data_IF_364540767298
#
_entry.id   IF_364540767298
#
_cell.length_a   1.000
_cell.length_b   1.000
_cell.length_c   1.000
_cell.angle_alpha   90.00
_cell.angle_beta   90.00
_cell.angle_gamma   90.00
#
_symmetry.space_group_name_H-M   'P 1'
#
loop_
_entity.id
_entity.type
_entity.pdbx_description
1 polymer ?
#
# COMPACT_ATOMS: atom_id res chain seq x y z
N UNK A 1 -32.68 -4.45 19.37
CA UNK A 1 -31.45 -5.02 20.51
C UNK A 1 -29.61 -4.71 20.53
N UNK A 2 -29.79 -5.13 19.25
CA UNK A 2 -28.20 -4.98 18.96
C UNK A 2 -27.73 -3.79 18.72
N UNK A 3 -28.39 -3.11 17.64
CA UNK A 3 -28.18 -1.66 17.55
C UNK A 3 -28.05 -0.93 18.92
N UNK A 4 -28.49 -0.65 19.50
CA UNK A 4 -28.41 -0.26 21.44
C UNK A 4 -27.36 -0.48 22.14
N UNK A 5 -26.99 -1.81 21.66
CA UNK A 5 -25.81 -2.14 22.25
C UNK A 5 -23.99 -2.19 21.50
N UNK A 6 -24.47 -1.94 20.31
CA UNK A 6 -23.15 -1.39 19.21
C UNK A 6 -23.09 0.18 19.79
N UNK A 7 -23.82 1.12 19.78
CA UNK A 7 -23.79 2.29 20.17
C UNK A 7 -23.46 2.72 21.75
N UNK A 8 -23.48 1.71 22.26
CA UNK A 8 -22.74 2.09 23.74
C UNK A 8 -21.46 1.44 24.09
N UNK A 9 -20.94 0.69 23.19
CA UNK A 9 -19.89 0.31 23.16
C UNK A 9 -19.19 1.33 22.52
N UNK A 10 -19.20 2.29 21.62
CA UNK A 10 -18.65 3.54 21.02
C UNK A 10 -18.57 4.66 22.13
N UNK A 11 -17.34 3.82 23.42
CA UNK A 11 -16.86 4.75 23.98
C UNK A 11 -16.14 6.06 23.52
N UNK A 12 -16.00 7.12 23.77
CA UNK A 12 -15.38 7.88 23.63
C UNK A 12 -13.60 8.14 23.23
N UNK A 13 -13.03 7.01 23.99
CA UNK A 13 -12.13 6.24 24.71
C UNK A 13 -11.32 5.71 23.43
N UNK A 14 -12.28 4.70 23.40
CA UNK A 14 -11.97 3.90 21.81
C UNK A 14 -11.74 4.32 20.65
N UNK A 15 -12.63 5.69 20.21
CA UNK A 15 -12.17 6.61 19.34
C UNK A 15 -10.80 7.02 19.31
N UNK A 16 -10.67 7.50 20.49
CA UNK A 16 -9.36 8.56 21.18
C UNK A 16 -8.31 7.28 20.54
N UNK A 17 -8.25 6.10 21.14
CA UNK A 17 -7.27 4.95 21.07
C UNK A 17 -6.79 4.52 19.56
N UNK A 18 -8.46 4.69 18.71
CA UNK A 18 -7.93 4.44 16.85
C UNK A 18 -7.45 5.52 16.55
N UNK A 19 -7.38 6.91 16.99
CA UNK A 19 -6.65 7.67 15.89
C UNK A 19 -5.54 7.34 15.69
N UNK A 20 -4.66 6.88 16.04
CA UNK A 20 -3.41 7.06 15.81
C UNK A 20 -2.94 5.87 14.61
N UNK A 21 -3.87 4.86 14.15
CA UNK A 21 -3.86 3.90 13.36
C UNK A 21 -4.65 4.32 12.28
N UNK A 22 -5.67 5.11 12.56
CA UNK A 22 -6.49 5.28 11.51
C UNK A 22 -5.30 6.87 10.60
N UNK A 23 -4.35 7.63 11.32
CA UNK A 23 -3.70 9.00 11.27
C UNK A 23 -2.53 7.95 10.40
N UNK A 24 -1.66 6.71 10.38
CA UNK A 24 -1.09 6.04 10.20
C UNK A 24 -1.28 5.70 8.66
N UNK A 25 -3.14 5.03 8.55
CA UNK A 25 -3.09 4.98 7.26
C UNK A 25 -3.70 6.19 6.19
N UNK A 26 -3.89 6.90 7.07
CA UNK A 26 -4.02 7.97 6.42
C UNK A 26 -3.00 8.49 5.66
N UNK A 27 -1.87 8.35 6.40
CA UNK A 27 -0.32 9.23 6.02
C UNK A 27 0.12 8.10 3.99
N UNK A 28 -0.70 6.75 5.18
CA UNK A 28 -0.02 5.89 3.75
C UNK A 28 -0.97 6.39 2.37
N UNK A 29 -2.39 6.87 2.38
CA UNK A 29 -3.34 6.97 1.36
C UNK A 29 -2.32 8.75 1.05
N UNK A 30 -2.00 9.34 1.66
CA UNK A 30 -1.34 10.74 1.54
C UNK A 30 -0.06 10.52 0.28
N UNK A 31 0.49 9.68 1.00
CA UNK A 31 1.50 9.42 -0.31
C UNK A 31 1.07 9.09 -1.60
N UNK A 32 0.10 7.83 -2.05
CA UNK A 32 -0.46 7.64 -2.92
C UNK A 32 -1.11 9.41 -4.08
N UNK A 33 -1.92 10.15 -3.10
CA UNK A 33 -2.51 11.32 -3.31
C UNK A 33 -1.37 12.26 -3.95
N UNK A 34 -0.49 12.29 -3.29
CA UNK A 34 0.87 13.55 -3.47
C UNK A 34 1.67 12.59 -5.14
N UNK A 35 1.55 11.74 -5.25
CA UNK A 35 1.55 11.21 -6.36
C UNK A 35 1.46 11.47 -7.51
N UNK A 36 -0.30 10.89 -7.80
CA UNK A 36 -1.43 11.97 -8.07
C UNK A 36 -1.20 13.45 -8.13
N UNK A 37 -0.94 14.26 -7.22
CA UNK A 37 -1.12 15.70 -7.78
C UNK A 37 0.26 15.92 -8.05
N UNK A 38 1.12 14.93 -8.04
CA UNK A 38 2.42 15.67 -8.62
C UNK A 38 2.47 15.46 -10.19
N UNK A 39 1.80 13.97 -10.81
CA UNK A 39 1.77 14.00 -12.62
C UNK A 39 0.63 14.68 -12.65
N UNK A 40 -0.36 15.48 -12.05
CA UNK A 40 -1.54 16.10 -12.18
C UNK A 40 -0.69 17.89 -12.45
N UNK A 41 -0.10 17.78 -11.76
CA UNK A 41 0.68 18.95 -11.40
C UNK A 41 1.49 19.29 -12.32
N UNK A 42 2.80 18.37 -13.37
CA UNK A 42 3.97 18.63 -13.92
C UNK A 42 2.91 18.22 -15.32
N UNK A 43 2.20 17.14 -15.71
CA UNK A 43 2.18 16.33 -16.60
C UNK A 43 0.82 17.30 -17.46
N UNK A 44 0.03 18.03 -16.27
CA UNK A 44 -1.21 18.38 -16.29
C UNK A 44 -2.62 17.36 -17.34
N UNK A 45 -2.30 16.02 -16.21
CA UNK A 45 -2.93 14.64 -16.97
C UNK A 45 -3.08 13.90 -15.34
N UNK A 46 -4.38 13.75 -15.73
CA UNK A 46 -4.92 12.71 -14.81
C UNK A 46 -4.27 11.42 -14.65
N UNK A 47 -3.18 10.61 -14.07
CA UNK A 47 -2.38 9.43 -14.12
C UNK A 47 -3.19 8.37 -13.16
N UNK A 48 -3.86 8.07 -13.61
CA UNK A 48 -5.02 6.47 -13.37
C UNK A 48 -4.18 5.06 -13.08
N UNK A 49 -2.89 5.13 -13.40
CA UNK A 49 -1.97 3.98 -13.31
C UNK A 49 -1.66 4.09 -11.91
N UNK A 50 -1.75 5.53 -10.65
CA UNK A 50 -1.04 5.27 -9.77
C UNK A 50 -1.20 4.29 -8.68
N UNK A 51 -3.11 3.87 -8.73
CA UNK A 51 -3.12 2.98 -8.14
C UNK A 51 -2.66 1.68 -8.35
N UNK A 52 -2.92 1.52 -9.43
CA UNK A 52 -2.48 -0.15 -10.24
C UNK A 52 -1.20 -0.37 -9.64
N UNK A 53 -0.19 0.66 -9.82
CA UNK A 53 0.97 0.68 -9.35
C UNK A 53 1.45 0.68 -7.94
N UNK A 54 0.42 1.46 -7.28
CA UNK A 54 0.54 0.87 -5.74
C UNK A 54 0.30 -0.46 -5.06
N UNK A 55 -0.79 -0.62 -5.97
CA UNK A 55 -1.28 -1.99 -5.66
C UNK A 55 -0.88 -3.12 -5.41
N UNK A 56 0.36 -3.05 -6.75
CA UNK A 56 1.52 -4.02 -7.35
C UNK A 56 2.95 -3.76 -6.67
N UNK A 57 3.04 -2.99 -6.02
CA UNK A 57 4.31 -2.40 -4.77
C UNK A 57 3.63 -3.26 -3.73
N UNK A 58 2.57 -3.08 -3.07
CA UNK A 58 2.12 -3.49 -1.88
C UNK A 58 2.08 -5.66 -2.28
N UNK A 59 1.81 -6.18 -3.11
CA UNK A 59 1.40 -7.43 -3.86
C UNK A 59 3.09 -7.79 -3.95
N UNK A 60 4.29 -7.11 -4.43
CA UNK A 60 5.57 -7.27 -4.53
C UNK A 60 6.04 -7.51 -3.38
N UNK A 61 5.66 -6.42 -2.26
CA UNK A 61 6.50 -6.14 -0.63
C UNK A 61 6.21 -7.90 -0.48
N UNK A 62 4.42 -7.67 -0.03
CA UNK A 62 3.70 -8.78 0.74
C UNK A 62 4.39 -10.30 0.65
N UNK A 63 4.51 -10.72 -0.23
CA UNK A 63 4.68 -11.46 -1.45
C UNK A 63 6.38 -11.99 -0.97
N UNK A 64 7.09 -11.32 -1.03
CA UNK A 64 8.41 -10.90 -0.95
C UNK A 64 9.21 -11.34 1.16
N UNK A 65 8.23 -10.22 1.64
CA UNK A 65 8.00 -11.08 3.19
C UNK A 65 7.71 -12.11 3.39
N UNK A 66 6.34 -12.76 2.67
CA UNK A 66 6.21 -14.22 3.29
C UNK A 66 7.34 -15.44 2.38
N UNK A 67 8.23 -15.04 1.62
CA UNK A 67 9.08 -15.56 0.83
C UNK A 67 10.17 -15.36 1.73
N UNK A 68 10.59 -14.86 3.59
CA UNK A 68 11.24 -14.84 4.11
C UNK A 68 12.16 -13.48 3.66
N UNK A 69 12.38 -12.74 2.94
CA UNK A 69 13.34 -11.25 2.36
C UNK A 69 13.06 -10.74 3.85
N UNK A 70 14.42 -9.84 3.45
CA UNK A 70 14.51 -8.93 4.47
C UNK A 70 13.56 -7.61 4.01
N UNK A 71 13.20 -6.89 4.78
CA UNK A 71 12.24 -5.50 4.76
C UNK A 71 11.98 -4.51 3.86
N UNK A 72 14.04 -4.57 3.60
CA UNK A 72 14.50 -3.69 2.85
C UNK A 72 14.50 -4.18 1.48
N UNK A 73 14.83 -4.90 1.23
CA UNK A 73 14.80 -5.40 0.08
C UNK A 73 13.67 -6.19 -0.80
N UNK A 74 12.26 -6.32 -0.12
CA UNK A 74 11.27 -5.99 -0.36
C UNK A 74 10.48 -4.72 -1.06
N UNK A 75 10.95 -3.48 0.09
CA UNK A 75 10.74 -2.28 -0.20
C UNK A 75 11.05 -1.96 -1.87
N UNK A 76 12.59 -2.55 -1.95
CA UNK A 76 13.53 -2.16 -3.00
C UNK A 76 13.01 -2.39 -4.63
N UNK A 77 12.40 -3.87 -4.21
CA UNK A 77 11.90 -4.33 -5.44
C UNK A 77 10.45 -3.96 -5.52
N UNK A 78 9.43 -3.57 -4.47
CA UNK A 78 8.53 -2.68 -4.83
C UNK A 78 8.54 -1.51 -5.64
N UNK A 79 9.73 -0.75 -5.49
CA UNK A 79 10.28 0.75 -5.95
C UNK A 79 10.06 0.11 -7.83
N UNK A 80 10.94 -0.76 -8.14
CA UNK A 80 11.00 -1.05 -9.17
C UNK A 80 10.06 -1.90 -9.46
N UNK A 81 8.97 -2.71 -8.82
CA UNK A 81 8.12 -2.86 -9.61
C UNK A 81 7.19 -1.32 -10.12
N UNK A 82 7.11 -0.89 -8.99
CA UNK A 82 6.84 0.77 -9.75
C UNK A 82 7.08 1.39 -10.83
N UNK A 83 8.33 1.76 -11.06
CA UNK A 83 9.33 1.87 -12.13
C UNK A 83 8.81 1.24 -12.84
N UNK A 84 8.59 -0.13 -13.28
CA UNK A 84 8.15 -1.03 -14.48
C UNK A 84 7.21 -0.27 -14.98
N UNK A 85 5.85 -0.64 -14.27
CA UNK A 85 4.50 -0.37 -14.27
C UNK A 85 4.30 0.88 -14.97
N UNK A 86 5.35 2.57 -14.89
CA UNK A 86 5.28 3.68 -14.96
C UNK A 86 6.02 4.24 -16.38
N UNK A 87 6.81 2.85 -16.40
CA UNK A 87 7.62 3.11 -17.47
C UNK A 87 6.71 2.46 -19.16
N UNK A 88 6.09 0.77 -18.07
CA UNK A 88 4.56 0.31 -19.68
C UNK A 88 4.19 1.53 -19.92
N UNK A 89 3.38 1.92 -19.02
CA UNK A 89 2.26 3.29 -19.48
C UNK A 89 2.87 4.01 -19.76
N UNK A 90 4.21 5.08 -19.91
CA UNK A 90 4.64 5.84 -20.53
C UNK A 90 5.04 5.47 -22.09
N UNK A 91 5.38 4.14 -22.23
CA UNK A 91 5.63 3.52 -23.44
C UNK A 91 3.89 3.31 -24.82
N UNK A 92 2.86 3.15 -23.90
CA UNK A 92 2.08 3.19 -24.19
C UNK A 92 1.47 4.08 -24.76
N UNK A 93 1.63 5.42 -23.97
CA UNK A 93 1.31 6.92 -24.91
C UNK A 93 2.37 7.21 -25.83
N UNK A 94 3.14 7.06 -25.31
CA UNK A 94 4.89 7.75 -26.54
C UNK A 94 4.84 6.79 -27.91
N UNK A 95 4.87 5.56 -27.94
CA UNK A 95 5.26 4.62 -29.00
C UNK A 95 3.55 4.45 -29.99
N UNK A 96 2.67 4.10 -29.06
CA UNK A 96 1.42 3.63 -29.22
C UNK A 96 0.80 4.93 -29.68
N UNK A 97 0.77 5.70 -29.44
CA UNK A 97 0.40 7.08 -29.18
C UNK A 97 -1.41 7.07 -28.78
N UNK A 98 -1.40 6.17 -27.82
CA UNK A 98 -2.48 6.24 -27.14
C UNK A 98 -2.98 7.07 -26.16
N UNK A 99 -3.89 7.43 -26.17
CA UNK A 99 -4.14 8.52 -25.28
C UNK A 99 -3.66 8.37 -23.54
N UNK A 100 -3.01 9.37 -22.94
CA UNK A 100 -2.83 9.09 -21.55
C UNK A 100 -3.64 8.35 -20.79
N UNK A 101 -5.04 8.93 -20.63
CA UNK A 101 -6.29 8.67 -19.18
C UNK A 101 -6.38 7.26 -19.82
N UNK A 102 -6.73 6.57 -21.46
CA UNK A 102 -6.68 4.96 -21.35
C UNK A 102 -5.40 4.06 -21.14
N UNK A 103 -4.25 4.64 -21.76
CA UNK A 103 -3.24 3.86 -21.22
C UNK A 103 -3.34 3.84 -19.97
N UNK A 104 -3.34 4.48 -18.83
CA UNK A 104 -3.46 4.58 -17.56
C UNK A 104 -4.18 3.64 -17.52
N UNK A 105 -5.74 3.49 -17.97
CA UNK A 105 -6.85 2.31 -17.27
C UNK A 105 -6.22 1.23 -17.71
N UNK A 106 -5.88 0.88 -18.96
CA UNK A 106 -5.52 -0.65 -20.03
C UNK A 106 -4.24 -1.13 -18.90
N UNK A 107 -3.31 -0.24 -18.35
CA UNK A 107 -2.10 -0.68 -17.19
C UNK A 107 -2.74 -0.91 -16.25
N UNK A 108 -3.77 0.31 -15.41
CA UNK A 108 -4.06 -0.73 -14.46
C UNK A 108 -4.85 -1.82 -14.54
N UNK A 109 -6.22 -2.10 -15.18
CA UNK A 109 -6.25 -3.62 -15.28
C UNK A 109 -5.70 -4.71 -15.69
N UNK A 110 -4.07 -4.42 -16.51
CA UNK A 110 -3.61 -5.58 -16.68
C UNK A 110 -2.97 -5.52 -15.12
N UNK A 111 -2.72 -4.86 -14.47
CA UNK A 111 -2.08 -4.80 -12.92
C UNK A 111 -2.74 -5.23 -12.07
N UNK A 112 -3.88 -5.27 -12.11
CA UNK A 112 -5.05 -5.83 -11.26
C UNK A 112 -5.33 -7.40 -11.59
N UNK A 113 -5.10 -7.74 -12.65
CA UNK A 113 -4.77 -9.09 -13.45
C UNK A 113 -3.74 -10.11 -12.36
N UNK A 114 -2.57 -9.10 -12.59
CA UNK A 114 -1.28 -9.76 -12.36
C UNK A 114 -0.78 -9.83 -11.08
N UNK A 115 -1.44 -9.10 -10.07
CA UNK A 115 -1.78 -8.88 -8.78
C UNK A 115 -2.05 -9.90 -8.04
N UNK A 116 -3.44 -10.32 -9.01
CA UNK A 116 -4.24 -11.57 -8.27
C UNK A 116 -3.32 -13.04 -8.44
N UNK A 117 -2.80 -13.25 -9.40
CA UNK A 117 -1.76 -13.96 -9.61
C UNK A 117 -0.25 -14.31 -9.25
N UNK A 118 0.08 -12.83 -8.82
CA UNK A 118 1.59 -13.17 -8.24
C UNK A 118 0.77 -13.53 -6.31
N UNK A 119 -0.36 -12.83 -6.33
CA UNK A 119 -0.98 -12.99 -4.72
C UNK A 119 -1.17 -13.91 -4.55
N UNK A 120 -2.06 -14.72 -5.57
CA UNK A 120 -2.66 -16.21 -5.40
C UNK A 120 -3.87 -16.21 -4.71
N UNK A 121 -4.17 -15.51 -3.66
CA UNK A 121 -5.44 -15.19 -3.42
C UNK A 121 -5.77 -13.32 -3.45
N UNK A 122 -6.96 -13.24 -3.30
CA UNK A 122 -7.31 -12.19 -3.01
C UNK A 122 -7.08 -11.58 -2.32
N UNK A 123 -7.06 -11.61 -1.08
CA UNK A 123 -6.45 -11.11 0.29
C UNK A 123 -5.17 -12.09 0.83
N UNK A 124 -3.92 -11.30 1.09
CA UNK A 124 -2.87 -11.82 1.69
C UNK A 124 -2.44 -10.74 2.64
N UNK A 125 -2.60 -12.00 4.01
CA UNK A 125 -2.02 -10.46 5.32
C UNK A 125 -0.52 -11.26 5.62
N UNK A 126 0.34 -10.15 5.75
CA UNK A 126 1.84 -10.29 6.40
C UNK A 126 1.79 -10.29 7.81
N UNK A 127 2.12 -10.82 8.81
CA UNK A 127 2.88 -10.92 10.18
C UNK A 127 3.41 -9.57 10.59
N UNK A 128 3.44 -8.54 10.89
CA UNK A 128 4.43 -8.24 11.53
C UNK A 128 5.40 -8.82 12.69
N UNK A 129 5.20 -9.21 13.40
CA UNK A 129 5.63 -9.78 14.14
C UNK A 129 6.48 -10.78 13.89
N UNK A 130 5.73 -11.61 12.58
CA UNK A 130 6.61 -12.36 12.17
C UNK A 130 7.85 -11.86 10.91
N UNK A 131 8.25 -10.93 9.92
CA UNK A 131 8.56 -10.72 9.27
C UNK A 131 9.98 -8.99 9.84
N UNK A 132 9.55 -8.78 10.92
CA UNK A 132 10.00 -7.50 11.46
C UNK A 132 9.77 -6.40 10.40
N UNK A 133 10.42 -5.35 10.79
CA UNK A 133 10.16 -3.83 10.26
C UNK A 133 11.38 -3.43 10.12
N UNK A 134 11.49 -2.05 8.55
CA UNK A 134 12.78 -1.48 8.17
C UNK A 134 13.27 -1.13 9.47
N UNK A 135 12.60 -0.75 10.42
CA UNK A 135 13.12 0.42 11.47
C UNK A 135 13.55 -0.38 12.61
N UNK A 136 13.61 -2.27 12.43
CA UNK A 136 14.16 -2.81 13.76
C UNK A 136 15.53 -4.01 13.14
N UNK A 137 16.69 -3.53 12.49
CA UNK A 137 17.44 -4.07 11.82
C UNK A 137 18.39 -4.51 13.22
N UNK A 138 18.07 -4.74 13.99
CA UNK A 138 19.58 -5.21 15.20
C UNK A 138 18.40 -5.52 16.59
N UNK A 139 17.50 -5.43 16.70
CA UNK A 139 16.62 -5.75 18.18
C UNK A 139 15.35 -6.01 18.05
N UNK A 140 15.61 -7.56 18.39
CA UNK A 140 14.42 -8.67 18.58
C UNK A 140 13.30 -7.77 19.58
N UNK A 141 12.45 -7.38 19.01
CA UNK A 141 11.32 -6.51 18.90
C UNK A 141 10.67 -5.24 20.44
N UNK A 142 11.64 -4.47 20.01
CA UNK A 142 11.98 -3.16 21.27
C UNK A 142 12.21 -1.92 20.60
N UNK A 143 11.74 -1.50 19.39
CA UNK A 143 11.60 -0.07 18.93
C UNK A 143 10.64 0.20 19.62
N UNK A 144 10.86 1.34 20.03
CA UNK A 144 10.09 2.26 20.66
C UNK A 144 8.94 2.96 20.13
N UNK A 145 9.41 3.19 19.10
CA UNK A 145 7.72 3.61 17.83
C UNK A 145 7.19 2.91 17.44
N UNK A 146 7.62 1.56 17.18
CA UNK A 146 6.96 0.48 16.86
C UNK A 146 5.88 0.04 17.92
N UNK A 147 6.35 0.05 19.45
CA UNK A 147 5.56 -0.16 20.84
C UNK A 147 4.53 0.51 21.20
N UNK A 148 4.53 2.42 20.66
CA UNK A 148 3.73 2.80 21.15
C UNK A 148 2.40 3.09 19.85
N UNK A 149 2.74 2.43 19.31
CA UNK A 149 1.79 2.08 17.42
C UNK A 149 1.22 0.72 17.79
N UNK A 150 1.88 0.37 18.00
CA UNK A 150 1.03 -1.00 18.54
C UNK A 150 -0.25 -1.10 19.71
N UNK A 151 -1.47 -0.88 19.19
CA UNK A 151 -2.51 -1.07 19.61
C UNK A 151 -2.51 -2.80 20.21
N UNK A 152 -2.14 -3.40 21.22
CA UNK A 152 -2.83 -4.86 21.22
C UNK A 152 -4.05 -4.77 20.73
N UNK A 153 -4.63 -5.57 19.85
CA UNK A 153 -5.64 -5.94 18.92
C UNK A 153 -5.54 -7.30 20.29
N UNK A 154 -6.58 -6.80 21.08
CA UNK A 154 -7.11 -7.87 22.37
C UNK A 154 -8.38 -7.71 22.11
N UNK A 155 -8.76 -9.28 21.41
CA UNK A 155 -9.96 -9.98 21.23
C UNK A 155 -10.40 -9.88 20.07
#
# INVERSE_FOLDING_TARGET
MELTAYLTSLSVFQLFSRMPAAAAQGLLWGLMALGVFLTFRVLDIADLTVDGSFATGGAVTVMLLLAGWPAWAALLAALLAGVVTGLITGELHTRFGIPVILSGILTQFALYSINLRIMTKANQTASIKKFGTVWDPATHGKGFLVSSLYIPQAI
#
